data_IF_665678895375
#
_entry.id   IF_665678895375
#
_cell.length_a   1.000
_cell.length_b   1.000
_cell.length_c   1.000
_cell.angle_alpha   90.00
_cell.angle_beta   90.00
_cell.angle_gamma   90.00
#
_symmetry.space_group_name_H-M   'P 1'
#
loop_
_entity.id
_entity.type
_entity.pdbx_description
1 polymer ?
#
# COMPACT_ATOMS: atom_id res chain seq x y z
N UNK A 1 44.61 -1.10 0.74
CA UNK A 1 42.93 -1.67 1.41
C UNK A 1 41.53 -0.75 0.82
N UNK A 2 40.93 -1.09 -0.34
CA UNK A 2 40.57 -0.74 -1.05
C UNK A 2 38.87 -0.26 0.00
N UNK A 3 38.65 0.50 0.74
CA UNK A 3 37.24 0.81 1.59
C UNK A 3 36.12 0.73 0.54
N UNK A 4 35.37 -0.35 -0.16
CA UNK A 4 33.92 -0.24 -0.96
C UNK A 4 33.16 0.11 -0.05
N UNK A 5 33.01 1.80 -0.45
CA UNK A 5 31.67 2.46 -0.36
C UNK A 5 30.24 1.72 -0.87
N UNK A 6 29.67 1.19 0.11
CA UNK A 6 28.56 0.26 -0.77
C UNK A 6 27.60 1.65 -0.17
N UNK A 7 27.17 2.02 -1.20
CA UNK A 7 25.54 3.37 -1.79
C UNK A 7 24.73 2.50 -1.56
N UNK A 8 24.19 1.98 -0.41
CA UNK A 8 22.54 1.89 -0.18
C UNK A 8 21.62 2.46 -0.82
N UNK A 9 21.81 2.04 -2.63
CA UNK A 9 20.64 2.32 -3.11
C UNK A 9 19.19 2.37 -2.34
N UNK A 10 18.48 3.71 -2.74
CA UNK A 10 17.49 3.78 -2.11
C UNK A 10 16.32 3.64 -2.88
N UNK A 11 15.87 2.14 -2.71
CA UNK A 11 14.96 1.14 -3.51
C UNK A 11 13.62 2.13 -2.95
N UNK A 12 12.83 2.46 -4.48
CA UNK A 12 11.71 3.02 -4.36
C UNK A 12 10.85 1.77 -5.05
N UNK A 13 9.73 2.12 -4.67
CA UNK A 13 8.47 0.76 -5.26
C UNK A 13 7.23 1.63 -5.58
N UNK A 14 7.46 1.48 -7.18
CA UNK A 14 6.00 2.42 -7.72
C UNK A 14 4.74 1.82 -7.16
N UNK A 15 4.11 2.51 -7.23
CA UNK A 15 2.62 1.88 -7.11
C UNK A 15 2.14 0.64 -8.33
N UNK A 16 1.97 0.02 -8.27
CA UNK A 16 2.16 -0.91 -9.04
C UNK A 16 0.93 -0.95 -10.27
N UNK A 17 -0.28 0.09 -9.74
CA UNK A 17 -1.14 0.87 -10.11
C UNK A 17 -1.32 2.05 -11.32
N UNK A 18 0.13 2.69 -10.85
CA UNK A 18 0.45 4.16 -11.47
C UNK A 18 0.20 3.97 -13.18
N UNK A 19 0.49 2.83 -13.37
CA UNK A 19 -0.07 2.77 -14.95
C UNK A 19 -1.04 2.36 -15.88
N UNK A 20 -1.93 2.22 -15.11
CA UNK A 20 -3.22 1.46 -15.07
C UNK A 20 -3.99 2.69 -15.99
N UNK A 21 -5.16 2.14 -16.62
CA UNK A 21 -5.99 3.13 -17.24
C UNK A 21 -7.19 3.87 -16.30
N UNK A 22 -6.88 4.86 -16.73
CA UNK A 22 -7.91 6.13 -15.54
C UNK A 22 -8.53 5.97 -14.72
N UNK A 23 -9.99 4.56 -15.46
CA UNK A 23 -10.73 4.15 -14.51
C UNK A 23 -10.80 3.62 -13.35
N UNK A 24 -9.48 2.82 -13.73
CA UNK A 24 -8.60 1.55 -12.56
C UNK A 24 -7.88 2.31 -11.65
N UNK A 25 -6.98 3.22 -12.08
CA UNK A 25 -5.50 3.59 -11.77
C UNK A 25 -5.83 4.06 -10.36
N UNK A 26 -6.75 4.08 -9.52
CA UNK A 26 -6.61 4.70 -8.16
C UNK A 26 -5.58 5.85 -7.56
N UNK A 27 -5.72 6.80 -8.78
CA UNK A 27 -4.54 7.77 -8.50
C UNK A 27 -4.34 8.62 -7.26
N UNK A 28 -5.62 8.78 -6.67
CA UNK A 28 -5.48 9.67 -5.61
C UNK A 28 -4.37 9.44 -4.28
N UNK A 29 -4.71 8.30 -4.08
CA UNK A 29 -3.29 7.75 -3.42
C UNK A 29 -2.04 6.48 -3.66
N UNK A 30 -1.90 7.05 -4.86
CA UNK A 30 -0.84 6.59 -5.43
C UNK A 30 0.73 6.83 -4.70
N UNK A 31 0.97 7.96 -4.79
CA UNK A 31 1.87 8.28 -3.88
C UNK A 31 2.07 7.90 -2.84
N UNK A 32 1.28 7.57 -2.07
CA UNK A 32 0.55 6.92 -0.88
C UNK A 32 1.27 5.34 -0.49
N UNK A 33 0.72 4.96 -1.89
CA UNK A 33 0.90 3.28 -1.99
C UNK A 33 2.64 3.56 -2.02
N UNK A 34 2.96 3.77 -3.14
CA UNK A 34 4.72 4.01 -3.71
C UNK A 34 5.54 3.82 -2.03
N UNK A 35 4.95 5.10 -1.19
CA UNK A 35 6.17 5.01 0.01
C UNK A 35 5.57 4.03 1.21
N UNK A 36 4.62 3.61 1.00
CA UNK A 36 4.12 2.35 2.04
C UNK A 36 4.86 1.08 1.61
N UNK A 37 4.60 0.57 0.04
CA UNK A 37 5.30 -0.61 -0.52
C UNK A 37 7.07 -0.31 -0.44
N UNK A 38 7.46 1.26 -0.59
CA UNK A 38 8.93 1.14 -0.15
C UNK A 38 9.13 0.96 1.40
N UNK A 39 8.71 1.57 2.31
CA UNK A 39 8.40 1.45 3.68
C UNK A 39 8.62 -0.30 3.98
N UNK A 40 7.01 -1.07 3.76
CA UNK A 40 7.30 -2.41 3.78
C UNK A 40 8.23 -2.80 3.56
N UNK A 41 8.99 -2.86 2.32
CA UNK A 41 10.11 -3.73 1.91
C UNK A 41 11.42 -3.35 2.46
N UNK A 42 11.60 -2.23 3.29
CA UNK A 42 13.10 -1.74 3.95
C UNK A 42 12.37 -3.00 5.18
N UNK A 43 11.33 -3.24 5.31
CA UNK A 43 10.96 -4.30 6.87
C UNK A 43 10.92 -5.51 6.67
N UNK A 44 10.57 -5.73 5.38
CA UNK A 44 10.14 -6.97 5.07
C UNK A 44 9.84 -7.26 3.80
N UNK A 45 10.27 -7.78 2.60
CA UNK A 45 10.00 -8.32 1.50
C UNK A 45 8.79 -8.92 1.46
N UNK A 46 8.43 -9.83 2.38
CA UNK A 46 7.02 -10.65 2.40
C UNK A 46 6.07 -9.58 2.48
N UNK A 47 6.11 -8.64 3.39
CA UNK A 47 4.76 -7.79 3.50
C UNK A 47 4.47 -6.78 2.97
N UNK A 48 6.00 -6.32 1.86
CA UNK A 48 5.42 -5.37 0.93
C UNK A 48 4.84 -6.47 -0.70
N UNK A 49 5.72 -7.34 -0.70
CA UNK A 49 4.32 -8.41 -1.50
C UNK A 49 3.22 -8.67 -1.29
N UNK A 50 2.84 -9.09 -0.48
CA UNK A 50 1.22 -8.73 0.22
C UNK A 50 0.75 -7.83 -0.30
N UNK A 51 1.45 -6.43 0.40
CA UNK A 51 0.38 -5.12 0.34
C UNK A 51 0.48 -4.71 -1.03
N UNK A 52 1.32 -5.03 -2.14
CA UNK A 52 1.57 -4.62 -3.40
C UNK A 52 0.48 -5.96 -4.26
N UNK A 53 0.01 -7.02 -3.75
CA UNK A 53 -1.43 -7.47 -4.49
C UNK A 53 -2.18 -7.52 -3.72
N UNK A 54 -2.89 -6.26 -2.33
CA UNK A 54 -3.79 -5.61 -2.31
C UNK A 54 -4.09 -4.51 -2.66
N UNK A 55 -2.80 -3.85 -2.95
CA UNK A 55 -2.93 -2.48 -4.10
C UNK A 55 -3.15 -2.90 -5.22
N UNK A 56 -2.88 -3.51 -6.11
CA UNK A 56 -3.05 -4.60 -7.57
C UNK A 56 -4.95 -5.05 -7.59
N UNK A 57 -4.95 -5.84 -6.60
CA UNK A 57 -6.50 -5.81 -6.11
C UNK A 57 -7.78 -4.65 -6.29
N UNK A 58 -7.17 -3.34 -5.69
CA UNK A 58 -8.06 -2.16 -5.41
C UNK A 58 -8.43 -1.54 -4.04
N UNK A 59 -7.09 -1.89 -3.12
CA UNK A 59 -6.85 -1.50 -1.84
C UNK A 59 -6.31 0.10 -2.28
N UNK A 60 -7.33 0.82 -1.54
CA UNK A 60 -6.87 2.03 -0.49
C UNK A 60 -6.70 2.30 0.10
N UNK A 61 -5.65 3.39 0.82
CA UNK A 61 -5.06 4.35 1.58
C UNK A 61 -5.88 5.58 2.06
N UNK A 62 -6.91 5.17 3.25
CA UNK A 62 -7.44 6.57 3.57
C UNK A 62 -7.37 7.09 4.65
N UNK A 63 -7.44 8.45 4.84
CA UNK A 63 -7.53 9.19 6.08
C UNK A 63 -8.49 8.73 6.74
N UNK A 64 -8.48 8.27 8.35
CA UNK A 64 -9.01 7.85 9.48
C UNK A 64 -9.72 9.13 10.20
N UNK A 65 -10.73 9.11 10.96
CA UNK A 65 -11.46 10.19 11.26
C UNK A 65 -10.51 10.81 12.82
N UNK A 66 -9.07 10.18 13.08
CA UNK A 66 -8.52 10.25 13.84
C UNK A 66 -7.16 10.66 13.52
N UNK A 67 -7.14 10.96 12.16
CA UNK A 67 -6.19 11.53 11.42
C UNK A 67 -4.70 10.74 10.87
N UNK A 68 -5.27 9.20 11.51
CA UNK A 68 -4.34 7.82 11.08
C UNK A 68 -4.72 7.55 9.58
N UNK A 69 -3.37 7.06 8.72
CA UNK A 69 -4.26 6.32 7.46
C UNK A 69 -4.49 4.56 8.00
N UNK A 70 -5.46 4.50 7.16
CA UNK A 70 -6.45 2.91 6.53
C UNK A 70 -6.21 2.28 5.28
N UNK A 71 -6.52 1.27 5.62
CA UNK A 71 -6.52 -0.01 3.87
C UNK A 71 -8.29 0.31 4.28
N UNK A 72 -9.01 0.55 2.87
CA UNK A 72 -9.97 0.19 2.48
C UNK A 72 -9.70 -0.32 1.24
N UNK A 73 -10.99 -1.22 1.01
CA UNK A 73 -11.07 -1.88 -0.52
C UNK A 73 -12.05 -1.12 -1.24
N UNK A 74 -11.70 -0.76 -2.58
CA UNK A 74 -12.44 -0.59 -3.58
C UNK A 74 -13.34 -2.25 -4.31
N UNK A 75 -14.57 -1.83 -4.00
CA UNK A 75 -15.44 -3.71 -4.46
C UNK A 75 -15.92 -3.30 -5.59
N UNK A 76 -15.79 -3.93 -6.59
CA UNK A 76 -15.78 -4.07 -7.93
C UNK A 76 -17.43 -3.95 -8.11
N UNK A 77 -17.80 -3.31 -9.20
CA UNK A 77 -19.81 -3.38 -9.53
C UNK A 77 -20.49 -4.73 -9.61
N UNK A 78 -21.40 -4.69 -8.89
CA UNK A 78 -22.33 -5.78 -9.02
C UNK A 78 -22.77 -6.58 -10.60
N UNK A 79 -21.92 -7.64 -10.90
CA UNK A 79 -21.97 -8.59 -12.27
C UNK A 79 -20.81 -8.53 -12.72
N UNK A 80 -20.42 -7.25 -11.92
CA UNK A 80 -18.52 -7.07 -13.23
C UNK A 80 -18.16 -8.56 -13.02
N UNK A 81 -17.29 -9.01 -13.97
CA UNK A 81 -16.60 -9.99 -14.22
C UNK A 81 -15.43 -9.79 -13.96
N UNK A 82 -14.79 -8.37 -13.99
CA UNK A 82 -13.16 -7.86 -14.54
C UNK A 82 -13.08 -7.34 -13.00
N UNK A 83 -11.96 -8.43 -12.77
CA UNK A 83 -10.90 -8.50 -11.49
C UNK A 83 -10.30 -6.97 -11.48
N UNK A 84 -9.67 -6.25 -12.13
CA UNK A 84 -9.16 -4.98 -12.18
C UNK A 84 -10.19 -3.81 -11.63
N UNK A 85 -11.12 -4.10 -12.10
CA UNK A 85 -12.16 -2.83 -11.01
C UNK A 85 -12.35 -3.04 -9.63
N UNK A 86 -11.70 -4.11 -8.95
CA UNK A 86 -12.04 -3.99 -7.56
C UNK A 86 -11.79 -5.93 -6.98
N UNK A 87 -12.03 -5.35 -5.27
CA UNK A 87 -12.27 -7.14 -4.83
C UNK A 87 -13.64 -7.39 -5.24
N UNK A 88 -13.95 -8.51 -5.39
CA UNK A 88 -14.76 -9.19 -5.57
C UNK A 88 -16.60 -8.63 -4.33
N UNK A 89 -15.80 -8.66 -3.36
CA UNK A 89 -16.60 -8.41 -1.93
C UNK A 89 -15.86 -8.11 -0.83
N UNK A 90 -16.52 -7.26 0.08
CA UNK A 90 -15.66 -7.11 1.75
C UNK A 90 -15.60 -8.60 2.14
N UNK A 91 -16.31 -9.48 1.91
CA UNK A 91 -15.83 -10.65 2.99
C UNK A 91 -14.56 -11.41 1.93
N UNK A 92 -14.49 -11.29 0.20
CA UNK A 92 -13.28 -12.02 0.11
C UNK A 92 -12.14 -10.92 0.75
N UNK A 93 -12.36 -9.29 0.12
CA UNK A 93 -10.89 -8.60 1.20
C UNK A 93 -10.69 -9.10 2.77
N UNK A 94 -11.85 -8.97 3.62
CA UNK A 94 -11.11 -9.55 4.64
C UNK A 94 -11.04 -11.19 4.91
N UNK A 95 -11.00 -12.00 4.09
CA UNK A 95 -11.02 -13.35 4.19
C UNK A 95 -8.95 -13.01 3.87
N UNK A 96 -8.81 -12.60 2.83
CA UNK A 96 -7.41 -12.29 2.29
C UNK A 96 -6.48 -11.31 3.45
N UNK A 97 -7.34 -10.53 3.83
CA UNK A 97 -6.80 -9.48 5.35
C UNK A 97 -6.19 -10.39 6.51
N UNK A 98 -7.44 -11.09 6.59
CA UNK A 98 -6.73 -12.33 7.75
C UNK A 98 -6.17 -13.34 7.38
N UNK A 99 -5.53 -13.50 6.02
CA UNK A 99 -4.82 -14.43 5.52
C UNK A 99 -3.20 -13.84 5.74
N UNK A 100 -3.33 -12.36 5.42
CA UNK A 100 -2.07 -12.49 4.50
C UNK A 100 -1.47 -10.97 5.16
N UNK A 101 -2.20 -10.20 5.98
CA UNK A 101 -2.17 -9.39 6.78
C UNK A 101 -2.37 -8.99 8.30
N UNK A 102 -2.95 -9.54 8.87
CA UNK A 102 -3.10 -10.22 10.15
C UNK A 102 -1.41 -10.65 10.77
N UNK A 103 -1.06 -11.70 10.15
CA UNK A 103 0.31 -12.13 10.47
C UNK A 103 1.47 -10.98 11.26
N UNK A 104 1.20 -9.53 10.45
CA UNK A 104 1.98 -8.31 10.02
C UNK A 104 1.40 -7.36 10.70
N UNK A 105 0.24 -7.35 11.52
CA UNK A 105 -0.76 -6.71 12.01
C UNK A 105 0.05 -5.07 12.61
N UNK A 106 0.72 -5.91 13.75
CA UNK A 106 1.49 -4.52 14.50
C UNK A 106 2.46 -3.69 13.54
N UNK A 107 3.28 -4.45 13.17
CA UNK A 107 4.64 -4.00 11.88
C UNK A 107 3.36 -2.57 11.03
N UNK A 108 2.31 -3.49 10.49
CA UNK A 108 1.43 -2.28 9.35
C UNK A 108 1.24 -1.17 10.04
N UNK A 109 0.38 -1.29 11.65
CA UNK A 109 0.21 -0.08 12.08
C UNK A 109 1.82 0.59 12.18
N UNK A 110 2.60 0.40 13.03
CA UNK A 110 3.83 0.82 12.47
C UNK A 110 4.21 1.73 11.55
N UNK A 111 4.11 0.78 10.09
CA UNK A 111 4.28 1.62 8.93
C UNK A 111 3.66 2.59 8.36
N UNK A 112 1.89 2.32 8.64
CA UNK A 112 0.76 3.16 8.35
C UNK A 112 1.27 4.70 9.20
N UNK A 113 1.54 4.96 10.82
CA UNK A 113 1.76 5.64 11.31
C UNK A 113 3.27 6.19 11.16
N UNK A 114 3.90 6.00 10.28
CA UNK A 114 5.35 6.12 9.87
C UNK A 114 5.10 7.04 8.74
N UNK A 115 3.84 6.13 7.84
CA UNK A 115 3.53 6.70 6.38
C UNK A 115 2.73 8.26 6.86
N UNK A 116 2.25 8.44 8.22
CA UNK A 116 1.90 9.80 7.96
C UNK A 116 2.91 10.75 8.96
N UNK A 117 3.52 10.40 9.49
CA UNK A 117 4.59 11.46 9.96
C UNK A 117 5.64 11.59 8.71
N UNK A 118 5.80 10.93 7.41
CA UNK A 118 6.46 11.62 6.59
C UNK A 118 5.67 12.41 5.85
N UNK A 119 4.36 12.00 5.66
CA UNK A 119 3.48 12.68 4.57
C UNK A 119 3.15 14.44 5.34
N UNK A 120 3.08 14.29 6.87
CA UNK A 120 2.87 15.65 7.60
C UNK A 120 4.48 16.09 7.78
N UNK A 121 5.17 15.45 8.36
CA UNK A 121 6.65 16.30 8.63
C UNK A 121 7.45 16.64 7.17
N UNK A 122 6.70 16.61 5.98
CA UNK A 122 7.02 17.19 4.84
C UNK A 122 6.61 18.57 4.99
N UNK A 123 5.29 19.21 5.69
CA UNK A 123 4.79 20.18 5.79
C UNK A 123 5.53 21.01 6.72
N UNK A 124 7.04 21.43 6.52
CA UNK A 124 7.62 22.50 7.31
C UNK A 124 8.44 23.02 5.82
N UNK A 125 7.76 24.09 5.14
CA UNK A 125 8.05 25.55 5.38
C UNK A 125 6.76 26.01 4.17
#
# INVERSE_FOLDING_TARGET
MTTTIIVKEKVVIPDPRADWPEHLRLSEDSALWSKLLTLAHRHSPQLARNLEGFRTEGTKIVKLKNGNFGLRPVIRPAGSDNPDEGWRDEADYRRYAKKFLAPWHETLVELLGELKRIVNGGKTQ
#
